data_IF_942516720914
#
_entry.id   IF_942516720914
#
_cell.length_a   1.000
_cell.length_b   1.000
_cell.length_c   1.000
_cell.angle_alpha   90.00
_cell.angle_beta   90.00
_cell.angle_gamma   90.00
#
_symmetry.space_group_name_H-M   'P 1'
#
loop_
_entity.id
_entity.type
_entity.pdbx_description
1 polymer ?
#
# COMPACT_ATOMS: atom_id res chain seq x y z
N UNK A 1 -23.19 -6.51 -15.71
CA UNK A 1 -22.62 -6.52 -14.99
C UNK A 1 -22.71 -6.31 -13.48
N UNK A 2 -22.27 -7.33 -12.93
CA UNK A 2 -22.56 -7.37 -11.32
C UNK A 2 -21.07 -6.43 -10.32
N UNK A 3 -21.78 -5.34 -10.05
CA UNK A 3 -21.12 -4.09 -9.21
C UNK A 3 -20.66 -4.89 -8.54
N UNK A 4 -19.06 -5.58 -8.19
CA UNK A 4 -18.76 -6.12 -6.69
C UNK A 4 -17.68 -5.65 -6.17
N UNK A 5 -17.35 -5.43 -5.50
CA UNK A 5 -16.05 -4.40 -4.81
C UNK A 5 -15.46 -5.17 -4.12
N UNK A 6 -14.16 -5.07 -4.07
CA UNK A 6 -13.02 -6.29 -3.09
C UNK A 6 -12.29 -5.10 -2.04
N UNK A 7 -12.39 -5.37 -0.74
CA UNK A 7 -11.40 -4.56 0.11
C UNK A 7 -10.40 -5.38 0.79
N UNK A 8 -9.59 -5.30 0.80
CA UNK A 8 -8.47 -5.89 1.49
C UNK A 8 -7.67 -4.65 2.23
N UNK A 9 -6.96 -5.59 3.48
CA UNK A 9 -6.14 -4.64 4.48
C UNK A 9 -5.32 -5.73 4.51
N UNK A 10 -4.05 -5.07 5.20
CA UNK A 10 -2.59 -5.31 5.37
C UNK A 10 -2.39 -4.47 6.41
N UNK A 11 -0.85 -4.81 7.17
CA UNK A 11 0.15 -4.59 7.94
C UNK A 11 1.65 -4.86 7.18
N UNK A 12 2.07 -4.33 7.14
CA UNK A 12 3.95 -4.62 6.34
C UNK A 12 4.58 -4.61 7.28
N UNK A 13 5.92 -5.60 7.17
CA UNK A 13 6.83 -5.86 7.89
C UNK A 13 7.34 -3.97 8.40
N UNK A 14 7.91 -3.82 9.51
CA UNK A 14 8.30 -2.80 10.01
C UNK A 14 9.77 -2.64 10.13
N UNK A 15 10.40 -3.15 9.91
CA UNK A 15 12.23 -3.23 10.15
C UNK A 15 13.01 -3.57 8.97
N UNK A 16 12.14 -4.16 8.05
CA UNK A 16 13.21 -4.97 6.73
C UNK A 16 12.66 -4.07 5.78
N UNK A 17 13.04 -3.31 4.86
CA UNK A 17 12.38 -2.86 4.03
C UNK A 17 12.52 -4.30 2.59
N UNK A 18 13.56 -5.69 2.75
CA UNK A 18 13.46 -6.49 1.69
C UNK A 18 12.18 -7.13 1.78
N UNK A 19 11.93 -7.42 3.46
CA UNK A 19 10.62 -8.11 3.72
C UNK A 19 9.47 -7.36 3.22
N UNK A 20 9.55 -6.02 3.32
CA UNK A 20 8.06 -6.09 2.67
C UNK A 20 8.35 -5.46 1.14
N UNK A 21 9.11 -5.33 0.37
CA UNK A 21 9.30 -5.44 -1.22
C UNK A 21 8.37 -6.75 -1.15
N UNK A 22 9.04 -7.95 -0.61
CA UNK A 22 8.28 -9.22 -0.81
C UNK A 22 6.93 -8.98 -0.23
N UNK A 23 6.63 -8.64 0.06
CA UNK A 23 5.01 -8.69 0.74
C UNK A 23 4.43 -8.28 0.06
N UNK A 24 4.75 -6.49 -0.38
CA UNK A 24 4.27 -6.19 -2.04
C UNK A 24 4.21 -6.79 -3.06
N UNK A 25 5.62 -7.65 -3.41
CA UNK A 25 5.13 -7.80 -4.43
C UNK A 25 3.65 -9.45 -4.84
N UNK A 26 3.68 -9.78 -3.64
CA UNK A 26 2.78 -11.00 -3.26
C UNK A 26 1.19 -10.18 -3.20
N UNK A 27 1.56 -9.30 -2.35
CA UNK A 27 -0.45 -8.49 -2.63
C UNK A 27 -0.37 -7.90 -3.96
N UNK A 28 0.62 -7.88 -5.07
CA UNK A 28 0.37 -7.56 -6.21
C UNK A 28 -0.24 -8.45 -7.38
N UNK A 29 0.15 -9.23 -6.79
CA UNK A 29 0.23 -10.98 -7.42
C UNK A 29 -1.14 -11.28 -7.17
N UNK A 30 -1.70 -11.41 -5.85
CA UNK A 30 -2.95 -11.26 -5.76
C UNK A 30 -3.89 -10.68 -6.03
N UNK A 31 -3.84 -9.46 -6.11
CA UNK A 31 -4.69 -8.38 -6.29
C UNK A 31 -4.91 -8.59 -7.76
N UNK A 32 -3.95 -8.91 -8.75
CA UNK A 32 -4.19 -8.63 -10.05
C UNK A 32 -5.09 -9.92 -10.28
N UNK A 33 -5.38 -11.06 -10.11
CA UNK A 33 -6.56 -11.73 -10.01
C UNK A 33 -7.91 -10.99 -10.15
N UNK A 34 -8.01 -10.18 -8.88
CA UNK A 34 -9.24 -9.27 -8.55
C UNK A 34 -9.53 -8.51 -9.98
N UNK A 35 -8.87 -7.17 -10.11
CA UNK A 35 -8.54 -6.32 -10.86
C UNK A 35 -8.88 -6.92 -11.99
N UNK A 36 -9.11 -7.23 -12.60
CA UNK A 36 -9.34 -7.99 -14.46
C UNK A 36 -10.73 -7.61 -14.24
N UNK A 37 -11.65 -8.08 -12.83
CA UNK A 37 -12.99 -7.96 -13.48
C UNK A 37 -14.15 -7.85 -11.81
N UNK A 38 -13.18 -7.12 -10.86
CA UNK A 38 -14.29 -6.23 -9.86
C UNK A 38 -12.93 -5.12 -10.04
N UNK A 39 -13.89 -3.68 -9.64
CA UNK A 39 -13.00 -2.69 -8.54
C UNK A 39 -12.28 -3.54 -6.89
N UNK A 40 -11.41 -3.03 -6.67
CA UNK A 40 -10.23 -3.39 -5.39
C UNK A 40 -9.95 -2.34 -5.25
N UNK A 41 -10.02 -2.38 -3.75
CA UNK A 41 -9.23 -1.57 -2.98
C UNK A 41 -8.44 -1.76 -1.45
N UNK A 42 -7.33 -1.09 -1.35
CA UNK A 42 -6.65 -1.83 -0.60
C UNK A 42 -6.47 -0.56 0.23
N UNK A 43 -6.40 -0.78 1.98
CA UNK A 43 -5.78 -0.36 3.03
C UNK A 43 -4.64 -0.82 3.23
N UNK A 44 -3.60 -0.06 3.87
CA UNK A 44 -2.56 -1.00 4.55
C UNK A 44 -1.65 0.20 5.51
N UNK A 45 -1.09 -0.55 6.51
CA UNK A 45 -0.13 0.46 7.11
C UNK A 45 1.43 0.13 6.57
N UNK A 46 1.77 0.71 5.71
CA UNK A 46 3.02 0.06 4.91
C UNK A 46 4.15 0.40 5.45
N UNK A 47 4.33 1.01 6.73
CA UNK A 47 5.59 0.95 7.58
C UNK A 47 6.80 1.66 7.00
N UNK A 48 6.78 2.36 5.94
CA UNK A 48 7.49 2.64 4.80
C UNK A 48 7.35 4.37 4.83
N UNK A 49 8.62 4.76 4.18
CA UNK A 49 8.61 6.37 4.15
C UNK A 49 8.06 6.61 2.21
N UNK A 50 7.53 7.93 2.36
CA UNK A 50 6.46 8.18 0.83
C UNK A 50 7.32 7.42 -0.40
N UNK A 51 9.00 7.94 -0.36
CA UNK A 51 9.85 7.84 -1.18
C UNK A 51 10.68 6.61 -1.63
N UNK A 52 10.03 5.14 -1.01
CA UNK A 52 11.24 4.06 -0.76
C UNK A 52 10.37 3.20 -1.76
N UNK A 53 11.34 1.94 -1.92
CA UNK A 53 11.08 1.66 -2.87
C UNK A 53 9.90 0.52 -2.96
N UNK A 54 9.22 0.25 -1.88
CA UNK A 54 8.32 -0.59 -1.01
C UNK A 54 6.89 0.18 -1.91
N UNK A 55 6.77 1.61 -1.68
CA UNK A 55 5.58 2.57 -2.16
C UNK A 55 5.70 2.44 -3.75
N UNK A 56 6.75 2.95 -4.02
CA UNK A 56 6.82 3.26 -5.64
C UNK A 56 6.39 1.80 -6.20
N UNK A 57 6.70 0.63 -6.21
CA UNK A 57 6.04 -0.74 -6.45
C UNK A 57 4.64 -1.06 -6.27
N UNK A 58 4.26 -0.26 -4.99
CA UNK A 58 2.18 -0.16 -5.15
C UNK A 58 1.91 0.66 -6.02
N UNK A 59 3.02 1.67 -6.23
CA UNK A 59 2.23 2.79 -7.11
C UNK A 59 1.99 2.24 -8.32
N UNK A 60 3.38 1.28 -9.03
CA UNK A 60 2.98 0.87 -10.33
C UNK A 60 1.71 0.32 -10.80
N UNK A 61 1.05 -0.13 -9.53
CA UNK A 61 -0.27 -1.47 -9.73
C UNK A 61 -1.44 -1.00 -8.68
N UNK A 62 -1.23 0.39 -8.11
CA UNK A 62 -2.64 0.87 -7.21
C UNK A 62 -2.09 2.56 -7.57
N UNK A 63 -3.51 2.90 -7.96
CA UNK A 63 -3.58 4.15 -7.69
C UNK A 63 -3.89 4.74 -6.87
N UNK A 64 -2.80 5.61 -5.97
CA UNK A 64 -3.74 6.27 -4.82
C UNK A 64 -4.82 6.90 -4.17
N UNK A 65 -6.09 6.41 -3.74
CA UNK A 65 -7.13 7.24 -3.50
C UNK A 65 -7.39 8.53 -3.48
N UNK A 66 -6.28 9.44 -2.75
CA UNK A 66 -6.37 10.77 -2.71
C UNK A 66 -4.82 11.02 -2.66
N UNK A 67 -4.38 12.43 -3.30
CA UNK A 67 -3.11 13.19 -3.77
C UNK A 67 -2.31 12.96 -2.71
N UNK A 68 -1.19 12.98 -2.41
CA UNK A 68 0.01 12.89 -1.20
C UNK A 68 0.36 14.50 -0.59
N UNK A 69 -0.81 15.24 -1.02
CA UNK A 69 -0.79 16.59 -0.91
C UNK A 69 -2.18 17.10 -0.42
N UNK A 70 -3.10 16.24 -0.27
CA UNK A 70 -4.60 15.71 0.43
C UNK A 70 -5.16 14.92 1.43
N UNK A 71 -3.98 14.41 1.52
CA UNK A 71 -3.99 13.29 2.56
C UNK A 71 -2.49 13.55 2.97
N UNK A 72 -2.51 13.90 4.22
CA UNK A 72 -1.28 13.93 5.39
C UNK A 72 -0.32 12.93 5.45
N UNK A 73 0.33 12.22 5.04
CA UNK A 73 1.20 10.73 5.77
C UNK A 73 1.40 10.48 6.90
N UNK A 74 1.40 9.71 7.76
CA UNK A 74 1.19 9.97 8.93
C UNK A 74 2.71 9.43 9.89
N UNK A 75 3.01 9.57 10.83
CA UNK A 75 4.17 9.51 11.79
C UNK A 75 4.46 8.20 12.41
N UNK A 76 5.66 7.50 13.24
CA UNK A 76 5.33 6.92 14.14
C UNK A 76 5.51 7.59 15.59
N UNK A 77 4.49 6.97 15.89
CA UNK A 77 3.84 7.19 17.20
C UNK A 77 5.10 7.72 18.37
N UNK A 78 5.91 6.12 17.98
CA UNK A 78 7.09 6.02 19.39
C UNK A 78 8.51 6.70 18.66
N UNK A 79 8.66 6.93 17.92
CA UNK A 79 9.94 7.39 17.26
C UNK A 79 9.40 8.89 15.78
N UNK A 80 8.56 9.92 16.17
CA UNK A 80 8.41 10.84 14.93
C UNK A 80 9.31 11.44 14.56
N UNK A 81 10.21 10.90 13.67
CA UNK A 81 11.71 11.03 13.33
C UNK A 81 11.49 11.51 12.33
N UNK A 82 10.61 11.09 11.16
CA UNK A 82 10.34 11.18 9.51
C UNK A 82 8.87 10.55 9.44
N UNK A 83 8.08 10.97 8.16
CA UNK A 83 6.59 10.91 7.50
C UNK A 83 6.77 9.50 7.53
N UNK A 84 5.64 8.63 7.77
CA UNK A 84 5.27 7.01 6.84
C UNK A 84 3.97 7.16 6.38
N UNK A 85 4.37 5.67 5.73
CA UNK A 85 2.47 5.47 5.08
C UNK A 85 2.12 4.04 5.09
#
# INVERSE_FOLDING_TARGET
MTNQLYFASTHLEVSDESTRLVQVQKLVEISSKYQQQYSFIIADDMSSTPTSETIKKFQEQFALACKINECLPTFSSSKPTRTIV
#
